data_IF_057901262845
#
_entry.id   IF_057901262845
#
_cell.length_a   1.000
_cell.length_b   1.000
_cell.length_c   1.000
_cell.angle_alpha   90.00
_cell.angle_beta   90.00
_cell.angle_gamma   90.00
#
_symmetry.space_group_name_H-M   'P 1'
#
loop_
_entity.id
_entity.type
_entity.pdbx_description
1 polymer ?
#
# COMPACT_ATOMS: atom_id res chain seq x y z
N UNK A 1 17.39 1.24 9.97
CA UNK A 1 16.23 2.13 9.73
C UNK A 1 14.64 1.33 8.68
N UNK A 2 13.68 1.88 9.53
CA UNK A 2 12.45 1.25 8.20
C UNK A 2 11.75 1.82 8.41
N UNK A 3 10.29 2.41 7.25
CA UNK A 3 9.04 2.61 7.27
C UNK A 3 8.56 1.88 6.49
N UNK A 4 6.93 2.03 7.03
CA UNK A 4 5.95 1.46 6.53
C UNK A 4 5.07 2.70 6.19
N UNK A 5 4.82 2.12 4.94
CA UNK A 5 3.86 3.05 3.75
C UNK A 5 3.03 2.24 3.60
N UNK A 6 1.59 2.37 3.87
CA UNK A 6 0.49 2.22 3.62
C UNK A 6 -0.47 2.78 2.28
N UNK A 7 -0.98 1.24 1.67
CA UNK A 7 -2.04 1.95 0.88
C UNK A 7 -3.21 1.70 1.27
N UNK A 8 -4.58 2.31 1.53
CA UNK A 8 -5.98 2.21 1.68
C UNK A 8 -6.72 1.94 0.25
N UNK A 9 -7.44 0.48 0.62
CA UNK A 9 -8.56 0.58 -0.35
C UNK A 9 -9.97 0.48 0.51
N UNK A 10 -10.79 1.63 -0.13
CA UNK A 10 -12.23 1.60 0.33
C UNK A 10 -13.12 1.64 -1.07
N UNK A 11 -13.72 0.12 -0.38
CA UNK A 11 -15.10 -0.51 -1.11
C UNK A 11 -16.46 0.09 -0.50
N UNK A 12 -17.04 0.93 -1.41
CA UNK A 12 -18.23 1.24 -0.94
C UNK A 12 -19.17 1.07 -1.88
N UNK A 13 -20.71 0.50 -0.77
CA UNK A 13 -21.77 -0.21 -1.47
C UNK A 13 -22.84 1.23 -1.88
N UNK A 14 -23.69 0.59 -3.02
CA UNK A 14 -24.84 2.12 -2.93
C UNK A 14 -25.77 1.86 -1.68
N UNK A 15 -25.48 1.13 -0.65
CA UNK A 15 -26.07 1.65 0.48
C UNK A 15 -25.52 2.85 1.51
N UNK A 16 -24.07 3.06 1.00
CA UNK A 16 -22.96 3.80 1.90
C UNK A 16 -22.18 2.83 2.45
N UNK A 17 -22.33 2.09 2.76
CA UNK A 17 -21.44 1.01 3.41
C UNK A 17 -20.22 0.77 2.95
N UNK A 18 -19.02 1.66 3.96
CA UNK A 18 -17.58 1.11 2.96
C UNK A 18 -16.88 0.30 3.78
N UNK A 19 -16.40 -0.39 2.83
CA UNK A 19 -15.33 -1.67 3.61
C UNK A 19 -13.78 -1.24 3.22
N UNK A 20 -12.90 -0.96 4.49
CA UNK A 20 -11.12 -0.35 4.33
C UNK A 20 -10.88 -1.78 4.27
N UNK A 21 -9.69 -1.97 3.30
CA UNK A 21 -8.17 -3.14 3.14
C UNK A 21 -7.47 -2.04 3.36
N UNK A 22 -6.63 -2.40 3.98
CA UNK A 22 -4.97 -1.89 4.07
C UNK A 22 -4.03 -2.60 3.78
N UNK A 23 -3.04 -2.30 2.85
CA UNK A 23 -1.98 -2.65 2.32
C UNK A 23 -0.90 -2.35 2.98
N UNK A 24 0.34 -2.89 3.67
CA UNK A 24 1.45 -2.05 4.11
C UNK A 24 2.66 -2.90 3.56
N UNK A 25 3.81 -2.27 3.00
CA UNK A 25 4.90 -2.36 2.89
C UNK A 25 6.27 -1.67 4.00
N UNK A 26 7.00 -1.98 3.87
CA UNK A 26 7.89 -1.87 4.61
C UNK A 26 9.37 -1.52 4.03
N UNK A 27 9.89 -0.85 4.14
CA UNK A 27 11.21 -0.48 3.66
C UNK A 27 12.29 -0.26 4.91
N UNK A 28 13.51 -0.67 4.24
CA UNK A 28 14.45 -0.46 5.75
C UNK A 28 15.81 -0.34 4.94
N UNK A 29 16.90 0.29 5.44
CA UNK A 29 18.38 0.27 5.36
C UNK A 29 18.97 0.22 6.47
N UNK A 30 20.74 -0.45 6.55
CA UNK A 30 21.10 -0.70 7.39
C UNK A 30 22.08 0.48 7.45
N UNK A 31 22.62 0.84 8.58
CA UNK A 31 24.05 1.54 8.67
C UNK A 31 24.87 0.77 8.96
N UNK A 32 26.43 1.50 8.83
CA UNK A 32 27.50 0.80 9.95
C UNK A 32 27.78 2.28 10.34
N UNK A 33 28.68 1.94 11.29
CA UNK A 33 29.01 2.92 12.66
C UNK A 33 30.89 2.65 12.64
N UNK A 34 31.57 3.56 12.67
CA UNK A 34 33.18 3.71 12.67
C UNK A 34 32.71 3.87 14.10
N UNK A 35 33.30 2.60 15.09
CA UNK A 35 33.57 2.86 16.96
C UNK A 35 34.66 3.61 17.09
N UNK A 36 35.82 4.01 16.14
CA UNK A 36 36.90 4.67 16.29
C UNK A 36 36.83 6.71 16.06
N UNK A 37 35.70 6.59 14.43
CA UNK A 37 35.92 7.90 14.56
C UNK A 37 34.22 8.55 14.92
N UNK A 38 32.99 7.81 14.97
CA UNK A 38 31.90 8.16 15.37
C UNK A 38 30.98 8.15 13.84
N UNK A 39 31.99 8.07 12.93
CA UNK A 39 30.70 7.99 11.31
C UNK A 39 29.80 6.93 11.15
N UNK A 40 28.87 7.28 10.51
CA UNK A 40 27.56 6.54 10.20
C UNK A 40 27.76 6.61 8.79
N UNK A 41 28.14 5.65 7.93
CA UNK A 41 27.48 5.32 6.87
C UNK A 41 26.02 4.36 6.85
N UNK A 42 25.24 5.06 5.58
CA UNK A 42 24.07 4.57 5.10
C UNK A 42 24.21 3.37 4.22
N UNK A 43 23.68 2.23 4.00
CA UNK A 43 23.43 1.77 3.04
C UNK A 43 22.02 1.96 2.20
N UNK A 44 21.62 1.46 0.66
CA UNK A 44 20.45 1.79 -0.01
C UNK A 44 19.08 1.44 0.96
N UNK A 45 18.30 2.09 0.66
CA UNK A 45 17.13 1.67 0.69
C UNK A 45 16.67 0.12 0.31
N UNK A 46 16.09 -0.53 0.65
CA UNK A 46 15.24 -1.48 0.34
C UNK A 46 14.10 -1.46 -0.18
N UNK A 47 13.49 -2.27 -1.70
CA UNK A 47 11.82 -1.96 -2.14
C UNK A 47 11.05 -2.89 -1.14
N UNK A 48 9.53 -2.43 -1.26
CA UNK A 48 8.50 -3.42 -0.79
C UNK A 48 7.79 -3.17 -2.10
N UNK A 49 6.33 -4.07 -1.59
CA UNK A 49 5.44 -3.89 -3.11
C UNK A 49 3.70 -3.87 -1.95
N UNK A 50 3.11 -3.39 -2.84
CA UNK A 50 1.83 -3.55 -2.56
C UNK A 50 1.10 -4.77 -3.29
N UNK A 51 0.41 -5.47 -2.74
CA UNK A 51 0.14 -6.73 -3.58
C UNK A 51 -0.80 -6.32 -4.32
N UNK A 52 -1.56 -6.98 -5.76
CA UNK A 52 -2.85 -6.32 -6.44
C UNK A 52 -3.67 -7.02 -5.20
N UNK A 53 -4.67 -6.23 -5.44
CA UNK A 53 -6.06 -6.67 -4.94
C UNK A 53 -7.11 -6.73 -5.83
N UNK A 54 -7.85 -7.58 -5.78
CA UNK A 54 -9.56 -7.93 -6.76
C UNK A 54 -10.27 -7.38 -6.07
N UNK A 55 -11.97 -6.87 -6.56
CA UNK A 55 -12.82 -6.31 -6.05
C UNK A 55 -14.23 -7.94 -5.92
N UNK A 56 -14.31 -8.30 -4.40
CA UNK A 56 -15.00 -8.99 -4.46
C UNK A 56 -16.43 -9.16 -5.73
N UNK A 57 -16.32 -10.15 -6.06
CA UNK A 57 -17.49 -10.19 -7.00
C UNK A 57 -18.89 -10.17 -5.52
N UNK A 58 -20.50 -9.47 -6.06
CA UNK A 58 -21.07 -9.59 -5.11
C UNK A 58 -22.55 -9.31 -6.39
N UNK A 59 -23.64 -10.53 -6.59
CA UNK A 59 -24.55 -10.76 -7.01
C UNK A 59 -25.08 -9.62 -6.99
N UNK A 60 -25.77 -8.85 -8.11
CA UNK A 60 -26.67 -7.55 -8.38
C UNK A 60 -25.63 -6.03 -8.30
N UNK A 61 -24.17 -6.17 -8.38
CA UNK A 61 -23.45 -5.46 -8.58
C UNK A 61 -22.62 -5.51 -9.47
N UNK A 62 -21.96 -4.48 -9.96
CA UNK A 62 -20.57 -4.32 -10.64
C UNK A 62 -19.74 -3.07 -9.66
N UNK A 63 -18.57 -3.59 -10.18
CA UNK A 63 -17.31 -2.51 -9.82
C UNK A 63 -16.63 -1.54 -10.46
N UNK A 64 -17.00 -0.13 -9.85
CA UNK A 64 -15.93 0.69 -10.74
C UNK A 64 -14.80 0.65 -11.04
N UNK A 65 -13.88 -0.21 -10.13
CA UNK A 65 -12.93 -0.79 -9.98
C UNK A 65 -12.76 -2.57 -10.30
N UNK A 66 -12.16 -3.34 -10.73
CA UNK A 66 -12.48 -4.58 -10.57
C UNK A 66 -11.07 -5.35 -10.15
N UNK A 67 -9.98 -4.62 -10.14
CA UNK A 67 -8.64 -4.92 -9.58
C UNK A 67 -8.04 -3.53 -9.58
N UNK A 68 -6.86 -3.84 -8.26
CA UNK A 68 -6.14 -2.69 -8.07
C UNK A 68 -4.37 -3.73 -8.46
N UNK A 69 -3.85 -3.07 -9.31
CA UNK A 69 -2.56 -3.70 -9.79
C UNK A 69 -1.55 -3.75 -8.47
N UNK A 70 -0.80 -4.47 -8.55
CA UNK A 70 0.58 -4.49 -7.48
C UNK A 70 1.23 -3.43 -7.99
N UNK A 71 1.86 -2.42 -7.07
CA UNK A 71 2.73 -1.63 -6.91
C UNK A 71 4.08 -1.42 -6.00
N UNK A 72 5.08 -1.63 -6.81
CA UNK A 72 6.56 -1.33 -6.31
C UNK A 72 6.18 0.11 -5.16
N UNK A 73 7.43 -0.28 -3.66
CA UNK A 73 6.90 0.85 -2.98
C UNK A 73 8.88 0.91 -2.67
N UNK A 74 9.07 2.17 -2.60
CA UNK A 74 10.24 2.85 -2.09
C UNK A 74 10.07 3.44 -1.00
N UNK A 75 11.46 4.75 -0.24
CA UNK A 75 10.76 5.07 0.84
C UNK A 75 10.28 6.24 0.12
N UNK A 76 10.47 7.01 -0.94
CA UNK A 76 9.63 8.02 -1.23
C UNK A 76 8.60 8.14 -1.66
N UNK A 77 7.80 7.27 -1.69
CA UNK A 77 6.55 6.63 -1.94
C UNK A 77 5.74 7.01 -1.29
N UNK A 78 4.46 7.89 -1.69
CA UNK A 78 3.43 8.23 -0.79
C UNK A 78 2.71 7.37 0.06
N UNK A 79 1.77 7.46 0.77
CA UNK A 79 0.49 6.54 1.64
C UNK A 79 -0.33 7.17 0.05
N UNK A 80 -1.28 5.74 -0.06
CA UNK A 80 -2.38 5.86 -1.16
C UNK A 80 -3.58 5.52 -0.85
N UNK A 81 -4.78 6.25 -0.84
CA UNK A 81 -6.04 5.86 -0.82
C UNK A 81 -6.74 6.01 -1.71
N UNK A 82 -7.51 4.65 -2.26
CA UNK A 82 -8.03 4.11 -3.71
C UNK A 82 -9.16 4.02 -2.90
N UNK A 83 -10.61 5.06 -3.77
CA UNK A 83 -11.90 4.57 -3.60
C UNK A 83 -12.50 4.00 -4.90
N UNK A 84 -13.21 3.08 -3.95
CA UNK A 84 -13.88 2.40 -5.12
C UNK A 84 -15.33 2.00 -4.78
N UNK A 85 -16.23 2.30 -5.85
CA UNK A 85 -17.99 2.14 -5.60
C UNK A 85 -18.72 0.72 -6.51
N UNK A 86 -18.93 0.12 -5.80
CA UNK A 86 -20.37 -1.19 -6.24
C UNK A 86 -21.52 -0.01 -7.01
N UNK A 87 -21.85 -0.74 -7.77
CA UNK A 87 -22.88 0.05 -8.50
C UNK A 87 -24.18 -0.69 -9.05
N UNK A 88 -25.34 -1.11 -8.82
CA UNK A 88 -26.35 -2.34 -8.96
C UNK A 88 -26.04 -2.40 -10.83
N UNK A 89 -26.25 -3.34 -11.26
CA UNK A 89 -26.15 -3.99 -12.69
C UNK A 89 -27.32 -3.27 -13.46
#
# INVERSE_FOLDING_TARGET
MNKTITRTINVTDPEGTTKKTDQTATVYRNAVVDEVTGEVTYGDWSTGNWSSFTTPAIAGYTPTISSVATKPVTVGTDPEIIKHYLHTK
#
